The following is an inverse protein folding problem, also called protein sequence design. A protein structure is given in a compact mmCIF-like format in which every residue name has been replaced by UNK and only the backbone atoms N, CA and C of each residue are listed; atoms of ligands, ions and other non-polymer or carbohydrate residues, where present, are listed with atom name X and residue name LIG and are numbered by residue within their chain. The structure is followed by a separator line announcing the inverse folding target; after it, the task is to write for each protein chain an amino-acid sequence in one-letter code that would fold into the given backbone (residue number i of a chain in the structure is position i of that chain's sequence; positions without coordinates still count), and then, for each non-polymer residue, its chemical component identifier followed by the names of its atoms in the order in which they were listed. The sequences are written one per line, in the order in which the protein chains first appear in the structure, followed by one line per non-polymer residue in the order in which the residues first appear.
data_IF_489235685026
#
_entry.id   IF_489235685026
#
_cell.length_a   1.000
_cell.length_b   1.000
_cell.length_c   1.000
_cell.angle_alpha   90.00
_cell.angle_beta   90.00
_cell.angle_gamma   90.00
#
_symmetry.space_group_name_H-M   'P 1'
#
loop_
_entity.id
_entity.type
_entity.pdbx_description
1 polymer ?
#
# COMPACT_ATOMS: atom_id res chain seq x y z
N UNK A 1 13.25 26.37 -13.60
CA UNK A 1 12.97 24.84 -13.08
C UNK A 1 12.00 24.73 -11.62
N UNK A 2 11.29 25.25 -11.34
CA UNK A 2 10.85 25.68 -9.80
C UNK A 2 9.79 24.59 -9.61
N UNK A 3 9.86 23.83 -10.57
CA UNK A 3 8.60 22.48 -10.06
C UNK A 3 8.95 21.59 -10.35
N UNK A 4 10.23 20.85 -9.93
CA UNK A 4 10.96 19.24 -9.80
C UNK A 4 10.32 18.61 -8.68
N UNK A 5 9.81 17.98 -8.73
CA UNK A 5 9.73 16.72 -7.93
C UNK A 5 11.01 16.31 -6.93
N UNK A 6 11.18 16.02 -5.94
CA UNK A 6 11.92 15.60 -5.22
C UNK A 6 11.32 14.37 -4.56
N UNK A 7 12.54 13.50 -5.44
CA UNK A 7 12.17 11.82 -5.66
C UNK A 7 12.17 11.42 -3.84
N UNK A 8 13.38 11.69 -3.16
CA UNK A 8 12.83 11.37 -1.89
C UNK A 8 12.43 11.85 -1.00
N UNK A 9 11.78 13.10 -1.02
CA UNK A 9 10.25 13.19 -0.31
C UNK A 9 9.47 12.68 -0.77
N UNK A 10 9.22 12.18 -1.85
CA UNK A 10 7.78 11.61 -2.43
C UNK A 10 7.79 10.01 -1.96
N UNK A 11 9.01 9.48 -2.67
CA UNK A 11 8.87 8.16 -1.99
C UNK A 11 8.81 7.43 -0.60
N UNK A 12 9.68 8.29 0.16
CA UNK A 12 9.44 8.42 1.49
C UNK A 12 8.15 8.29 2.03
N UNK A 13 7.27 9.49 1.58
CA UNK A 13 6.25 10.16 2.05
C UNK A 13 5.04 8.72 1.88
N UNK A 14 5.38 8.50 0.60
CA UNK A 14 4.57 7.28 0.32
C UNK A 14 4.35 6.05 0.83
N UNK A 15 5.99 5.65 1.34
CA UNK A 15 6.54 4.42 1.75
C UNK A 15 5.75 4.34 3.22
N UNK A 16 5.90 5.90 3.77
CA UNK A 16 5.55 6.05 5.22
C UNK A 16 3.92 5.72 5.36
N UNK A 17 3.39 6.35 4.30
CA UNK A 17 1.87 6.62 4.17
C UNK A 17 1.55 4.92 4.16
N UNK A 18 1.59 4.20 3.42
CA UNK A 18 1.76 2.64 3.09
C UNK A 18 1.64 1.92 4.00
N UNK A 19 2.97 2.06 4.58
CA UNK A 19 3.44 1.14 5.80
C UNK A 19 2.31 1.40 7.09
N UNK A 20 1.97 2.49 7.15
CA UNK A 20 1.09 2.98 7.98
C UNK A 20 -0.33 1.94 8.22
N UNK A 21 -0.74 2.44 6.73
CA UNK A 21 -1.94 1.78 6.60
C UNK A 21 -2.36 0.10 6.19
N UNK A 22 -0.89 -0.06 5.92
CA UNK A 22 -0.39 -1.72 5.57
C UNK A 22 -0.89 -2.67 6.90
N UNK A 23 -0.26 -1.38 8.27
CA UNK A 23 -0.38 -2.02 9.65
C UNK A 23 -1.54 -1.59 10.42
N UNK A 24 -2.38 -1.10 9.98
CA UNK A 24 -3.77 -0.64 10.16
C UNK A 24 -4.55 -1.70 9.71
N UNK A 25 -3.93 -1.90 8.52
CA UNK A 25 -5.51 -3.30 7.42
C UNK A 25 -4.88 -4.88 8.26
N UNK A 26 -3.59 -4.94 8.38
CA UNK A 26 -3.51 -6.59 9.43
C UNK A 26 -4.14 -6.06 10.70
N UNK A 27 -3.59 -5.27 11.72
CA UNK A 27 -4.43 -4.85 12.76
C UNK A 27 -5.83 -5.38 12.82
N UNK A 28 -6.47 -5.01 12.05
CA UNK A 28 -8.27 -5.08 11.51
C UNK A 28 -8.52 -6.15 11.01
N UNK A 29 -7.54 -6.70 10.47
CA UNK A 29 -7.93 -8.33 10.03
C UNK A 29 -7.84 -9.55 11.05
N UNK A 30 -6.56 -9.24 12.28
CA UNK A 30 -6.81 -9.39 13.67
C UNK A 30 -7.35 -9.30 14.66
N UNK A 31 -7.97 -8.16 14.73
CA UNK A 31 -9.25 -8.33 15.51
C UNK A 31 -10.45 -8.15 15.04
N UNK A 32 -10.81 -8.01 13.91
CA UNK A 32 -12.37 -7.80 13.32
C UNK A 32 -12.33 -8.56 12.01
N UNK A 33 -11.95 -10.08 11.85
CA UNK A 33 -11.62 -10.39 10.39
C UNK A 33 -12.97 -10.48 9.51
N UNK A 34 -14.03 -10.55 9.78
CA UNK A 34 -15.74 -10.32 9.50
C UNK A 34 -15.50 -9.12 9.11
N UNK A 35 -15.36 -8.00 9.87
CA UNK A 35 -15.76 -6.86 9.21
C UNK A 35 -14.66 -6.23 8.71
N UNK A 36 -13.36 -7.04 8.32
CA UNK A 36 -12.50 -6.59 7.42
C UNK A 36 -12.60 -6.83 5.84
N UNK A 37 -13.33 -8.33 6.01
CA UNK A 37 -13.68 -8.74 5.05
C UNK A 37 -14.93 -8.54 4.43
N UNK A 38 -15.47 -8.03 4.79
CA UNK A 38 -17.09 -6.77 4.31
C UNK A 38 -16.15 -5.44 3.45
N UNK A 39 -15.29 -4.98 4.75
CA UNK A 39 -14.38 -3.93 3.86
C UNK A 39 -13.86 -3.86 2.71
N UNK A 40 -13.27 -4.88 2.53
CA UNK A 40 -12.13 -5.11 1.37
C UNK A 40 -13.01 -5.41 0.50
N UNK A 41 -14.23 -6.17 0.34
CA UNK A 41 -15.55 -7.07 -0.60
C UNK A 41 -16.19 -5.59 -0.83
N UNK A 42 -16.02 -4.08 -0.40
CA UNK A 42 -16.95 -2.88 -0.84
C UNK A 42 -15.51 -2.18 -1.42
N UNK A 43 -14.25 -2.50 -1.35
CA UNK A 43 -13.01 -1.53 -2.29
C UNK A 43 -13.22 -2.73 -3.43
N UNK A 44 -12.48 -4.08 -3.18
CA UNK A 44 -12.21 -4.34 -4.56
C UNK A 44 -13.47 -4.82 -5.34
N UNK A 45 -14.33 -3.69 -6.12
CA UNK A 45 -15.44 -3.97 -6.92
C UNK A 45 -14.84 -4.91 -7.82
N UNK A 46 -16.10 -5.72 -8.09
CA UNK A 46 -15.75 -7.15 -9.06
C UNK A 46 -15.11 -8.13 -8.91
N UNK A 47 -14.65 -8.04 -7.20
CA UNK A 47 -13.69 -9.48 -6.55
C UNK A 47 -14.25 -9.69 -5.65
N UNK A 48 -14.65 -11.34 -5.64
CA UNK A 48 -14.86 -11.93 -4.37
C UNK A 48 -14.29 -12.39 -3.98
N UNK A 49 -13.70 -11.54 -2.52
CA UNK A 49 -12.61 -11.93 -2.20
C UNK A 49 -12.53 -13.37 -0.98
N UNK A 50 -13.68 -13.47 -0.72
CA UNK A 50 -14.02 -14.80 0.30
C UNK A 50 -13.38 -16.25 -0.57
N UNK A 51 -13.37 -16.10 -2.25
CA UNK A 51 -12.94 -17.48 -2.45
C UNK A 51 -11.39 -17.45 -2.47
N UNK A 52 -10.75 -16.70 -2.10
CA UNK A 52 -9.22 -16.19 -2.35
C UNK A 52 -8.45 -15.74 -0.93
N UNK A 53 -8.85 -15.76 -0.08
CA UNK A 53 -8.62 -15.28 0.95
C UNK A 53 -8.09 -16.50 1.67
N UNK A 54 -7.17 -16.39 2.63
CA UNK A 54 -6.31 -17.15 3.50
C UNK A 54 -6.02 -16.99 4.70
N UNK A 55 -6.45 -17.63 5.91
CA UNK A 55 -5.90 -16.90 7.45
C UNK A 55 -4.60 -15.99 7.59
N UNK A 56 -4.40 -14.89 7.62
CA UNK A 56 -3.29 -14.01 7.72
C UNK A 56 -2.73 -14.77 9.49
N UNK A 57 -1.25 -15.18 8.72
CA UNK A 57 -0.38 -15.39 10.28
C UNK A 57 0.67 -14.13 10.24
N UNK A 58 0.92 -13.82 11.18
CA UNK A 58 2.11 -12.56 12.19
C UNK A 58 3.07 -12.85 10.98
N UNK A 59 3.80 -13.58 10.56
CA UNK A 59 4.88 -13.33 9.50
C UNK A 59 3.79 -12.90 8.09
N UNK A 60 3.06 -13.12 7.34
CA UNK A 60 2.50 -12.87 6.14
C UNK A 60 2.35 -11.74 6.63
N UNK A 61 1.87 -10.78 7.90
CA UNK A 61 1.48 -9.46 7.81
C UNK A 61 2.50 -8.85 7.86
N UNK A 62 3.60 -9.18 8.38
CA UNK A 62 5.43 -8.51 8.49
C UNK A 62 5.59 -8.45 7.01
N UNK A 63 5.57 -9.72 6.04
CA UNK A 63 6.63 -9.94 4.90
C UNK A 63 5.57 -8.56 4.34
N UNK A 64 3.97 -8.64 4.27
CA UNK A 64 3.09 -7.98 3.12
C UNK A 64 3.50 -5.85 3.92
N UNK A 65 3.47 -6.15 4.96
CA UNK A 65 3.88 -4.79 4.93
C UNK A 65 4.97 -4.02 4.55
N UNK A 66 6.15 -4.87 4.38
CA UNK A 66 7.60 -4.70 3.84
C UNK A 66 7.31 -4.73 2.61
N UNK A 67 6.74 -5.43 1.92
CA UNK A 67 6.85 -5.61 0.53
C UNK A 67 5.67 -4.47 -0.12
N UNK A 68 4.59 -4.08 0.63
CA UNK A 68 4.30 -2.47 0.74
C UNK A 68 5.08 -1.16 0.75
N UNK A 69 6.05 -1.63 1.91
CA UNK A 69 6.87 -0.58 1.92
C UNK A 69 7.95 -0.52 0.57
N UNK A 70 8.55 -1.27 0.33
CA UNK A 70 9.51 -1.58 -1.02
C UNK A 70 8.41 -1.27 -2.34
N UNK A 71 7.19 -1.73 -2.63
CA UNK A 71 6.11 -1.19 -3.99
C UNK A 71 6.30 0.35 -3.80
N UNK A 72 6.07 0.89 -2.84
CA UNK A 72 5.36 2.35 -2.35
C UNK A 72 6.81 2.97 -2.59
N UNK A 73 8.27 2.60 -2.36
CA UNK A 73 9.18 3.20 -2.15
C UNK A 73 9.40 3.28 -4.08
N UNK A 74 9.22 2.19 -4.72
CA UNK A 74 9.62 1.96 -6.32
C UNK A 74 8.48 2.52 -6.70
N UNK A 75 7.35 2.67 -6.82
CA UNK A 75 5.97 3.76 -7.02
C UNK A 75 6.31 5.15 -6.62
N UNK A 76 6.43 5.36 -6.05
CA UNK A 76 6.96 7.15 -5.81
C UNK A 76 8.30 7.18 -6.54
N UNK A 77 8.99 6.71 -6.51
CA UNK A 77 10.48 6.71 -8.17
C UNK A 77 10.18 7.15 -9.22
N UNK A 78 9.47 5.96 -9.44
CA UNK A 78 8.50 5.95 -10.96
C UNK A 78 7.98 6.84 -11.02
N UNK A 79 6.93 7.14 -10.72
CA UNK A 79 5.64 8.75 -10.62
C UNK A 79 6.83 10.00 -10.61
N UNK A 80 7.72 10.33 -9.70
CA UNK A 80 8.97 11.56 -10.27
C UNK A 80 9.36 11.67 -11.11
N UNK A 81 9.88 10.70 -11.88
CA UNK A 81 10.68 10.39 -13.14
C UNK A 81 9.59 10.43 -13.81
N UNK A 82 8.32 9.98 -13.96
CA UNK A 82 7.16 10.39 -15.21
C UNK A 82 6.73 11.61 -14.93
N UNK A 83 6.46 12.13 -13.87
CA UNK A 83 6.41 13.52 -13.32
C UNK A 83 7.38 14.46 -13.98
N UNK A 84 8.51 14.46 -13.65
CA UNK A 84 9.85 15.32 -13.96
C UNK A 84 10.24 14.98 -15.49
N UNK A 85 9.51 13.95 -16.06
CA UNK A 85 9.83 13.56 -17.42
C UNK A 85 8.74 14.41 -18.46
N UNK A 86 7.57 14.74 -18.19
CA UNK A 86 6.48 15.30 -18.89
C UNK A 86 6.89 16.82 -18.62
N UNK A 87 7.04 17.51 -17.19
CA UNK A 87 7.27 18.93 -16.84
C UNK A 87 8.40 19.51 -17.28
N UNK A 88 9.69 18.62 -17.88
CA UNK A 88 10.78 19.15 -18.47
C UNK A 88 10.65 19.84 -19.97
#
# INVERSE_FOLDING_TARGET
MEDKLSTKKVSLSLAIVTGIFSTVCALLIFIAPQFAMNLFSFIFHGIDISQIVKPLTFIDAILGIIEAIILALIAGWLFVNVYNFIKR
#
